data_IF_447594711093
#
_entry.id   IF_447594711093
#
_cell.length_a   1.000
_cell.length_b   1.000
_cell.length_c   1.000
_cell.angle_alpha   90.00
_cell.angle_beta   90.00
_cell.angle_gamma   90.00
#
_symmetry.space_group_name_H-M   'P 1'
#
loop_
_entity.id
_entity.type
_entity.pdbx_description
1 polymer ?
#
# COMPACT_ATOMS: atom_id res chain seq x y z
N UNK A 1 -20.03 2.58 19.66
CA UNK A 1 -20.12 1.71 18.25
C UNK A 1 -18.46 1.48 18.08
N UNK A 2 -18.62 0.56 17.92
CA UNK A 2 -16.80 0.31 17.13
C UNK A 2 -16.79 0.38 16.15
N UNK A 3 -16.11 1.57 15.72
CA UNK A 3 -15.68 2.20 14.78
C UNK A 3 -14.55 1.18 14.06
N UNK A 4 -15.42 0.12 12.98
CA UNK A 4 -14.23 -0.44 12.14
C UNK A 4 -13.40 0.37 11.66
N UNK A 5 -11.96 0.57 11.90
CA UNK A 5 -10.97 1.17 10.94
C UNK A 5 -10.96 0.41 9.77
N UNK A 6 -12.02 1.34 8.90
CA UNK A 6 -11.81 0.16 7.46
C UNK A 6 -10.56 0.66 6.50
N UNK A 7 -9.44 0.21 6.85
CA UNK A 7 -7.73 0.41 6.15
C UNK A 7 -8.39 0.00 5.02
N UNK A 8 -8.53 0.08 3.80
CA UNK A 8 -8.25 -0.51 2.83
C UNK A 8 -6.78 -0.59 2.57
N UNK A 9 -6.25 -1.73 2.21
CA UNK A 9 -4.73 -1.77 1.17
C UNK A 9 -5.15 -2.24 0.08
N UNK A 10 -4.60 -1.65 -0.59
CA UNK A 10 -4.04 -2.04 -2.17
C UNK A 10 -3.13 -2.43 -2.43
N UNK A 11 -2.96 -3.73 -2.83
CA UNK A 11 -1.27 -4.09 -3.65
C UNK A 11 -1.77 -4.65 -4.71
N UNK A 12 -1.00 -3.91 -5.82
CA UNK A 12 -0.77 -4.89 -7.41
C UNK A 12 1.20 -5.14 -7.51
N UNK A 13 1.44 -6.20 -7.92
CA UNK A 13 2.47 -6.82 -8.45
C UNK A 13 2.46 -6.64 -9.83
N UNK A 14 3.58 -6.64 -10.39
CA UNK A 14 4.12 -5.46 -11.43
C UNK A 14 5.44 -6.51 -11.68
N UNK A 15 5.17 -8.25 -12.67
CA UNK A 15 6.21 -8.95 -13.15
C UNK A 15 7.70 -8.17 -13.73
N UNK A 16 8.61 -8.36 -14.28
CA UNK A 16 9.60 -7.42 -15.16
C UNK A 16 9.33 -8.07 -16.23
N UNK A 17 9.72 -6.87 -17.10
CA UNK A 17 9.24 -6.97 -18.81
C UNK A 17 10.28 -6.78 -19.45
N UNK A 18 10.68 -6.91 -20.45
CA UNK A 18 12.15 -6.84 -21.27
C UNK A 18 11.99 -5.18 -21.20
N UNK A 19 11.19 -4.42 -20.91
CA UNK A 19 11.23 -2.50 -20.73
C UNK A 19 11.14 -2.90 -19.54
N UNK A 20 11.14 -2.91 -18.48
CA UNK A 20 11.41 -3.17 -17.40
C UNK A 20 11.49 -4.10 -16.46
N UNK A 21 13.14 -4.18 -16.04
CA UNK A 21 13.50 -5.47 -15.60
C UNK A 21 13.96 -5.67 -13.94
N UNK A 22 12.45 -5.30 -13.23
CA UNK A 22 12.63 -4.90 -11.84
C UNK A 22 11.18 -5.85 -11.38
N UNK A 23 11.13 -6.56 -11.11
CA UNK A 23 9.75 -6.55 -10.07
C UNK A 23 9.07 -5.23 -9.33
N UNK A 24 8.33 -5.07 -9.64
CA UNK A 24 7.46 -3.62 -8.66
C UNK A 24 6.01 -4.30 -8.05
N UNK A 25 6.00 -3.55 -6.69
CA UNK A 25 4.46 -3.94 -6.07
C UNK A 25 4.13 -2.19 -5.82
N UNK A 26 2.95 -2.40 -6.60
CA UNK A 26 1.97 -1.12 -6.06
C UNK A 26 1.60 -1.03 -4.85
N UNK A 27 1.65 -0.07 -3.84
CA UNK A 27 1.50 -0.76 -2.70
C UNK A 27 0.16 0.82 -2.32
N UNK A 28 -0.77 1.37 -2.18
CA UNK A 28 -2.02 2.05 -1.88
C UNK A 28 -2.47 1.78 -0.33
N UNK A 29 -2.24 3.12 0.22
CA UNK A 29 -2.76 2.97 2.08
C UNK A 29 -3.90 3.90 1.76
N UNK A 30 -5.42 3.51 1.79
CA UNK A 30 -6.32 4.48 2.19
C UNK A 30 -7.34 4.60 3.00
N UNK A 31 -7.83 5.29 3.83
CA UNK A 31 -8.81 5.00 4.77
C UNK A 31 -9.46 4.95 4.16
N UNK A 32 -11.30 4.26 4.25
CA UNK A 32 -12.41 4.09 3.53
C UNK A 32 -13.16 5.31 5.01
N UNK A 33 -13.87 6.15 4.38
CA UNK A 33 -14.61 6.89 5.16
C UNK A 33 -16.27 6.68 4.56
N UNK A 34 -17.45 6.56 5.04
CA UNK A 34 -18.73 6.63 4.42
C UNK A 34 -19.11 7.98 4.51
N UNK A 35 -19.42 8.40 3.37
CA UNK A 35 -20.15 9.83 3.47
C UNK A 35 -21.27 9.52 2.67
N UNK A 36 -22.14 10.20 3.11
CA UNK A 36 -23.62 10.84 2.16
C UNK A 36 -23.48 11.48 0.70
N UNK A 37 -23.88 10.83 -0.07
CA UNK A 37 -24.01 11.79 -1.30
C UNK A 37 -25.48 11.99 -1.59
N UNK A 38 -25.72 13.17 -1.23
CA UNK A 38 -26.88 14.19 -1.32
C UNK A 38 -27.87 14.17 -2.29
N UNK A 39 -26.96 14.30 -3.61
CA UNK A 39 -27.37 14.10 -4.90
C UNK A 39 -28.05 12.55 -5.56
N UNK A 40 -27.41 11.68 -4.99
CA UNK A 40 -27.97 10.47 -5.25
C UNK A 40 -28.75 9.64 -4.38
N UNK A 41 -28.90 10.46 -2.76
CA UNK A 41 -29.35 10.10 -2.22
C UNK A 41 -29.31 8.72 -1.21
N UNK A 42 -27.38 8.67 -1.49
CA UNK A 42 -26.99 6.84 -1.43
C UNK A 42 -26.32 7.38 -0.31
N UNK A 43 -25.42 6.34 0.52
CA UNK A 43 -24.49 6.38 0.92
C UNK A 43 -23.29 5.78 0.26
N UNK A 44 -22.13 6.75 -0.13
CA UNK A 44 -21.46 6.41 -1.07
C UNK A 44 -19.76 6.17 0.22
N UNK A 45 -19.10 5.41 -0.56
CA UNK A 45 -17.70 5.22 0.31
C UNK A 45 -16.76 5.49 -0.68
N UNK A 46 -16.04 6.94 0.45
CA UNK A 46 -15.07 7.74 -0.19
C UNK A 46 -13.76 7.31 0.33
N UNK A 47 -12.29 6.54 -0.45
CA UNK A 47 -11.05 7.02 0.21
C UNK A 47 -10.44 8.07 0.48
N UNK A 48 -10.25 8.29 1.86
CA UNK A 48 -9.84 9.08 2.43
C UNK A 48 -8.50 9.26 2.67
N UNK A 49 -7.28 10.12 2.15
CA UNK A 49 -6.16 9.84 2.68
C UNK A 49 -5.60 8.84 2.47
N UNK A 50 -5.41 8.50 0.86
CA UNK A 50 -4.61 7.84 0.00
C UNK A 50 -3.06 8.32 -0.24
N UNK A 51 -2.23 7.15 0.05
CA UNK A 51 -1.09 7.21 0.41
C UNK A 51 -0.38 6.46 -0.61
N UNK A 52 0.47 6.34 -1.79
CA UNK A 52 1.09 6.03 -2.89
C UNK A 52 2.10 5.40 -2.32
N UNK A 53 2.68 4.07 -2.65
CA UNK A 53 4.33 3.58 -2.44
C UNK A 53 4.22 2.45 -3.59
N UNK A 54 5.74 2.88 -3.91
CA UNK A 54 6.20 1.73 -5.04
C UNK A 54 7.97 1.24 -4.54
N UNK A 55 7.07 -0.37 -3.96
CA UNK A 55 8.36 -1.06 -3.89
C UNK A 55 8.92 -1.82 -4.97
N UNK A 56 10.49 -1.99 -5.18
CA UNK A 56 11.03 -2.01 -6.35
C UNK A 56 12.00 -3.55 -5.76
N UNK A 57 11.95 -4.49 -6.75
CA UNK A 57 12.71 -5.90 -6.09
C UNK A 57 13.52 -6.19 -7.56
N UNK A 58 14.99 -5.96 -7.63
CA UNK A 58 16.27 -6.56 -8.56
C UNK A 58 16.36 -7.77 -8.10
N UNK A 59 15.87 -8.41 -7.57
CA UNK A 59 16.43 -10.14 -7.00
C UNK A 59 15.08 -10.73 -7.26
N UNK A 60 14.03 -10.32 -8.37
CA UNK A 60 12.84 -11.49 -8.67
C UNK A 60 11.37 -11.12 -7.53
N UNK A 61 11.53 -10.29 -6.74
CA UNK A 61 10.90 -10.16 -5.16
C UNK A 61 11.47 -10.98 -4.03
N UNK A 62 12.85 -11.04 -4.09
CA UNK A 62 13.26 -11.65 -2.86
C UNK A 62 13.77 -10.32 -1.78
N UNK A 63 13.87 -9.27 -2.29
CA UNK A 63 14.03 -8.10 -1.53
C UNK A 63 13.82 -6.86 -2.42
N UNK A 64 12.92 -6.15 -1.18
CA UNK A 64 12.10 -4.75 -1.78
C UNK A 64 12.89 -4.05 -1.56
N UNK A 65 12.81 -2.72 -1.97
CA UNK A 65 13.44 -1.24 -1.46
C UNK A 65 12.59 -0.55 -1.92
N UNK A 66 12.10 -0.08 -0.86
CA UNK A 66 11.35 1.26 -0.96
C UNK A 66 12.13 2.71 -0.99
N UNK A 67 11.83 4.14 -1.92
CA UNK A 67 12.01 5.29 -2.19
C UNK A 67 11.78 5.61 -0.42
N UNK A 68 11.53 7.13 -0.82
CA UNK A 68 10.95 7.79 0.52
C UNK A 68 9.40 7.44 0.84
N UNK A 69 9.51 7.11 2.10
CA UNK A 69 8.31 7.26 3.04
C UNK A 69 7.95 8.59 3.63
N UNK A 70 6.78 9.10 3.31
CA UNK A 70 6.33 10.50 3.81
C UNK A 70 5.64 10.39 4.92
N UNK A 71 5.08 9.52 5.10
CA UNK A 71 3.81 8.84 5.99
C UNK A 71 4.10 7.75 7.11
N UNK A 72 3.89 8.15 8.79
CA UNK A 72 3.45 7.18 9.39
C UNK A 72 2.69 6.24 9.06
N UNK A 73 3.23 4.92 8.95
CA UNK A 73 1.93 3.74 8.79
C UNK A 73 2.11 2.84 9.72
N UNK A 74 3.24 2.62 10.57
CA UNK A 74 3.04 1.94 11.42
C UNK A 74 2.16 2.24 12.79
N UNK A 75 1.98 3.56 12.90
CA UNK A 75 1.17 4.05 14.15
C UNK A 75 2.56 4.06 14.77
N UNK A 76 3.59 4.37 15.01
CA UNK A 76 4.58 4.58 15.89
C UNK A 76 4.70 5.89 16.46
N UNK A 77 4.39 7.40 15.87
CA UNK A 77 4.19 8.60 15.65
C UNK A 77 5.87 9.27 15.12
N UNK A 78 6.79 8.31 14.56
CA UNK A 78 8.05 8.48 13.81
C UNK A 78 8.27 8.53 12.22
N UNK A 79 8.00 9.20 11.41
CA UNK A 79 8.17 8.91 10.05
C UNK A 79 9.76 8.71 9.68
N UNK A 80 10.08 7.22 9.33
CA UNK A 80 11.48 6.43 9.73
C UNK A 80 11.40 5.19 8.52
N UNK A 81 12.79 4.90 8.83
CA UNK A 81 13.28 3.32 8.22
C UNK A 81 12.38 2.34 9.29
N UNK A 82 11.44 2.95 10.33
CA UNK A 82 10.60 1.40 10.39
C UNK A 82 9.35 1.47 9.89
N UNK A 83 8.41 2.59 9.29
CA UNK A 83 7.64 2.71 8.34
C UNK A 83 7.87 1.80 7.17
N UNK A 84 9.69 2.35 6.54
CA UNK A 84 9.76 2.16 5.54
C UNK A 84 9.87 0.00 5.38
N UNK A 85 10.91 -0.35 6.43
CA UNK A 85 10.99 -1.50 6.46
C UNK A 85 9.68 -2.53 6.75
N UNK A 86 8.39 -1.60 7.59
CA UNK A 86 7.19 -2.33 7.43
C UNK A 86 6.63 -2.26 5.38
N UNK A 87 6.40 -1.67 5.16
CA UNK A 87 6.19 -1.69 3.77
C UNK A 87 7.22 -2.51 2.77
N UNK A 88 8.11 -2.60 3.29
CA UNK A 88 9.06 -3.64 2.38
C UNK A 88 8.58 -5.00 2.59
N UNK A 89 8.38 -5.26 4.15
CA UNK A 89 8.09 -6.67 4.51
C UNK A 89 6.73 -7.00 3.67
N UNK A 90 5.59 -5.99 3.81
CA UNK A 90 4.81 -6.29 3.03
C UNK A 90 5.08 -6.62 2.04
N UNK A 91 5.06 -5.54 1.19
CA UNK A 91 5.65 -6.26 -0.27
C UNK A 91 6.53 -7.46 -0.87
N UNK A 92 6.92 -7.82 0.07
CA UNK A 92 7.83 -9.52 0.39
C UNK A 92 6.67 -10.36 0.44
N UNK A 93 5.75 -10.21 1.48
CA UNK A 93 5.00 -11.14 1.94
C UNK A 93 3.91 -10.97 0.76
N UNK A 94 3.52 -9.62 0.06
CA UNK A 94 2.53 -10.46 -0.96
C UNK A 94 3.15 -10.97 -1.98
N UNK A 95 4.28 -10.63 -2.49
CA UNK A 95 5.15 -11.00 -3.60
C UNK A 95 5.11 -12.56 -3.34
N UNK A 96 5.31 -13.16 -2.41
CA UNK A 96 5.30 -14.46 -1.90
C UNK A 96 4.20 -15.07 -2.05
N UNK A 97 3.13 -14.57 -1.90
CA UNK A 97 1.72 -15.16 -1.59
C UNK A 97 1.36 -15.16 -3.15
N UNK A 98 1.95 -14.38 -3.90
CA UNK A 98 1.45 -14.31 -5.30
C UNK A 98 2.28 -15.64 -6.30
N UNK A 99 3.91 -15.90 -5.37
CA UNK A 99 4.16 -16.31 -6.80
C UNK A 99 5.03 -17.65 -5.16
N UNK A 100 4.60 -18.56 -4.91
CA UNK A 100 4.88 -19.20 -3.80
C UNK A 100 6.13 -20.25 -3.87
#
# INVERSE_FOLDING_TARGET
MSFFNQRGIFLQLMRPSPSEPNTLVSLQLARKELSWDAENQQQVEALVDSVFFTATSKDLGNSFSIGNVNKDVDRDGVIGAGDKAKLEALAKAYAAIINP
#
